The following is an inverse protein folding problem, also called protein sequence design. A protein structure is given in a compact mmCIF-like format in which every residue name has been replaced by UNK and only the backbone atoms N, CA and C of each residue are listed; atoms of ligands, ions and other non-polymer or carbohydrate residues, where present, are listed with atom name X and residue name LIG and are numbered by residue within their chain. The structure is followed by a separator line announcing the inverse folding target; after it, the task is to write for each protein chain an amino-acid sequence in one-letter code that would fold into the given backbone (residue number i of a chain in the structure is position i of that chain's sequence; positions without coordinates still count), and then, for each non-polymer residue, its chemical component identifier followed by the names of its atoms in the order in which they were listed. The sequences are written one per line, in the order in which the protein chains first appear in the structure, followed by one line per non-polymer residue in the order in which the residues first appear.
data_IF_521703405286
#
_entry.id   IF_521703405286
#
_cell.length_a   1.000
_cell.length_b   1.000
_cell.length_c   1.000
_cell.angle_alpha   90.00
_cell.angle_beta   90.00
_cell.angle_gamma   90.00
#
_symmetry.space_group_name_H-M   'P 1'
#
loop_
_entity.id
_entity.type
_entity.pdbx_description
1 polymer ?
#
# COMPACT_ATOMS: atom_id res chain seq x y z
N UNK A 1 -11.24 -57.51 -18.48
CA UNK A 1 -12.34 -57.73 -17.97
C UNK A 1 -11.86 -57.29 -15.76
N UNK A 2 -11.57 -55.52 -16.47
CA UNK A 2 -12.33 -54.64 -15.59
C UNK A 2 -12.00 -54.95 -14.25
N UNK A 3 -11.30 -53.86 -13.93
CA UNK A 3 -11.56 -52.85 -12.34
C UNK A 3 -10.84 -52.19 -12.22
N UNK A 4 -11.29 -50.56 -11.99
CA UNK A 4 -10.67 -49.48 -11.21
C UNK A 4 -9.93 -48.89 -11.94
N UNK A 5 -10.17 -48.17 -12.81
CA UNK A 5 -9.54 -46.47 -12.91
C UNK A 5 -10.51 -45.88 -11.93
N UNK A 6 -9.93 -46.00 -10.53
CA UNK A 6 -10.79 -45.15 -9.57
C UNK A 6 -9.74 -43.85 -9.68
N UNK A 7 -9.31 -43.04 -10.49
CA UNK A 7 -9.23 -41.21 -10.19
C UNK A 7 -8.32 -40.99 -9.28
N UNK A 8 -7.29 -40.88 -9.83
CA UNK A 8 -6.47 -40.02 -9.14
C UNK A 8 -7.36 -38.44 -9.43
N UNK A 9 -7.67 -37.79 -8.36
CA UNK A 9 -8.30 -36.98 -8.30
C UNK A 9 -7.41 -36.35 -6.91
N UNK A 10 -5.97 -35.48 -7.98
CA UNK A 10 -5.30 -34.39 -7.03
C UNK A 10 -6.09 -33.78 -6.36
N UNK A 11 -5.32 -33.81 -4.91
CA UNK A 11 -6.54 -33.08 -3.90
C UNK A 11 -6.15 -31.78 -4.25
N UNK A 12 -7.62 -31.37 -4.73
CA UNK A 12 -8.07 -29.89 -5.17
C UNK A 12 -8.67 -29.01 -3.90
N UNK A 13 -8.15 -29.74 -2.32
CA UNK A 13 -9.21 -28.94 -2.04
C UNK A 13 -8.24 -27.82 -0.70
N UNK A 14 -7.63 -26.75 -1.61
CA UNK A 14 -6.93 -25.24 -1.48
C UNK A 14 -7.62 -24.53 -1.50
N UNK A 15 -8.38 -24.22 -3.08
CA UNK A 15 -8.48 -22.95 -3.33
C UNK A 15 -10.10 -22.81 -3.51
N UNK A 16 -10.97 -22.94 -2.83
CA UNK A 16 -12.40 -22.43 -2.84
C UNK A 16 -12.93 -21.70 -1.81
N UNK A 17 -12.09 -21.54 -0.97
CA UNK A 17 -12.43 -20.53 0.54
C UNK A 17 -12.29 -19.12 0.30
N UNK A 18 -12.15 -18.65 -0.51
CA UNK A 18 -11.84 -16.90 -0.30
C UNK A 18 -12.90 -16.48 -1.43
N UNK A 19 -14.28 -17.50 -1.96
CA UNK A 19 -14.91 -16.34 -2.95
C UNK A 19 -16.32 -16.66 -2.28
N UNK A 20 -16.46 -16.27 -0.46
CA UNK A 20 -17.95 -15.81 -0.19
C UNK A 20 -17.89 -14.35 0.49
N UNK A 21 -17.77 -13.60 -0.67
CA UNK A 21 -17.56 -12.31 -0.50
C UNK A 21 -19.08 -12.28 0.40
N UNK A 22 -19.80 -12.18 1.69
CA UNK A 22 -20.88 -12.61 2.23
C UNK A 22 -21.22 -10.89 2.48
N UNK A 23 -22.95 -10.79 2.06
CA UNK A 23 -23.88 -9.47 1.73
C UNK A 23 -23.47 -8.89 2.91
N UNK A 24 -23.07 -9.16 4.24
CA UNK A 24 -23.46 -8.61 5.73
C UNK A 24 -21.90 -7.62 6.28
N UNK A 25 -21.39 -7.34 4.99
CA UNK A 25 -20.03 -6.65 5.68
C UNK A 25 -20.50 -5.22 5.73
N UNK A 26 -21.59 -4.75 6.07
CA UNK A 26 -21.86 -3.17 5.76
C UNK A 26 -22.64 -2.40 6.96
N UNK A 27 -22.59 -3.32 7.98
CA UNK A 27 -23.00 -2.82 9.36
C UNK A 27 -22.14 -3.13 10.82
N UNK A 28 -20.79 -4.18 10.46
CA UNK A 28 -19.64 -4.27 11.39
C UNK A 28 -19.12 -3.20 11.45
N UNK A 29 -18.41 -2.55 12.61
CA UNK A 29 -17.79 -2.07 13.04
C UNK A 29 -16.62 -3.40 12.32
N UNK A 30 -15.70 -2.71 11.49
CA UNK A 30 -14.82 -3.90 11.05
C UNK A 30 -13.48 -2.88 11.63
N UNK A 31 -13.00 -3.65 12.24
CA UNK A 31 -11.74 -3.41 13.71
C UNK A 31 -10.54 -2.89 12.16
N UNK A 32 -10.02 -1.26 11.94
CA UNK A 32 -8.99 -0.87 11.45
C UNK A 32 -7.94 -2.83 11.31
N UNK A 33 -8.00 -2.92 9.78
CA UNK A 33 -7.50 -4.31 9.76
C UNK A 33 -5.92 -3.75 9.76
N UNK A 34 -5.59 -4.58 10.27
CA UNK A 34 -3.72 -4.44 10.73
C UNK A 34 -2.75 -4.23 9.14
N UNK A 35 -3.51 -4.96 7.96
CA UNK A 35 -3.24 -4.37 6.74
C UNK A 35 -3.78 -3.01 6.19
N UNK A 36 -5.03 -2.79 6.32
CA UNK A 36 -4.93 -1.55 6.51
C UNK A 36 -4.21 -0.45 7.04
N UNK A 37 -4.00 -0.27 8.06
CA UNK A 37 -2.99 0.52 8.43
C UNK A 37 -1.55 0.18 8.29
N UNK A 38 -0.94 -1.01 7.95
CA UNK A 38 0.08 -1.28 7.02
C UNK A 38 0.05 -0.56 5.61
N UNK A 39 -0.83 -0.80 4.97
CA UNK A 39 -1.29 0.28 3.66
C UNK A 39 -1.06 1.39 4.16
N UNK A 40 -1.52 1.86 4.99
CA UNK A 40 -1.47 3.49 5.64
C UNK A 40 -0.04 3.98 5.75
N UNK A 41 0.36 3.50 5.96
CA UNK A 41 1.89 3.75 6.70
C UNK A 41 2.81 3.59 5.29
N UNK A 42 2.71 3.13 4.76
CA UNK A 42 3.46 2.79 3.16
C UNK A 42 3.17 3.91 2.47
N UNK A 43 2.00 4.36 2.36
CA UNK A 43 1.52 5.58 1.47
C UNK A 43 2.24 6.81 1.97
N UNK A 44 2.17 7.11 3.35
CA UNK A 44 2.53 7.88 4.33
C UNK A 44 4.13 7.98 4.04
N UNK A 45 4.97 6.81 4.12
CA UNK A 45 6.26 6.77 3.52
C UNK A 45 6.07 6.92 2.06
N UNK A 46 5.65 6.66 0.95
CA UNK A 46 5.90 7.03 -0.14
C UNK A 46 5.86 8.74 0.01
N UNK A 47 4.70 9.18 0.67
CA UNK A 47 4.38 11.19 0.82
C UNK A 47 5.65 11.35 0.97
N UNK A 48 6.26 11.14 2.08
CA UNK A 48 7.72 11.65 2.96
C UNK A 48 8.39 11.28 1.96
N UNK A 49 8.53 10.07 1.10
CA UNK A 49 9.67 10.13 0.17
C UNK A 49 10.06 11.37 -1.07
N UNK A 50 8.28 11.80 -1.19
CA UNK A 50 8.17 12.52 -1.92
C UNK A 50 8.41 14.01 -1.25
N UNK A 51 8.80 14.12 -0.31
CA UNK A 51 8.85 15.37 0.45
C UNK A 51 7.54 16.23 0.31
N UNK A 52 6.16 15.46 0.31
CA UNK A 52 5.18 16.19 0.14
C UNK A 52 4.36 16.51 1.20
N UNK A 53 3.47 17.66 1.67
CA UNK A 53 2.84 17.91 2.50
C UNK A 53 1.37 16.90 2.69
N UNK A 54 0.20 16.49 3.23
CA UNK A 54 -0.72 15.90 2.43
C UNK A 54 -1.73 16.37 1.81
N UNK A 55 -1.45 17.80 1.97
CA UNK A 55 -2.22 18.72 0.73
C UNK A 55 -1.88 18.85 -0.28
N UNK A 56 -0.57 18.64 -0.31
CA UNK A 56 -0.18 18.99 -1.97
C UNK A 56 0.03 17.22 -2.27
N UNK A 57 -0.03 16.34 -1.56
CA UNK A 57 -0.19 14.86 -2.60
C UNK A 57 -2.03 14.65 -2.39
N UNK A 58 -2.43 15.08 -1.79
CA UNK A 58 -3.99 14.95 -1.98
C UNK A 58 -4.67 15.75 -3.58
N UNK A 59 -4.38 17.57 -3.18
CA UNK A 59 -4.50 17.84 -4.60
C UNK A 59 -3.68 17.38 -5.92
N UNK A 60 -2.67 16.36 -5.54
CA UNK A 60 -1.77 16.55 -6.83
C UNK A 60 -2.50 14.69 -7.52
N UNK A 61 -3.62 14.08 -6.55
CA UNK A 61 -4.83 12.74 -6.57
C UNK A 61 -5.54 13.50 -7.18
N UNK A 62 -6.11 15.03 -7.04
CA UNK A 62 -7.64 15.46 -7.52
C UNK A 62 -8.81 14.67 -5.93
N UNK A 63 -8.38 14.74 -4.82
CA UNK A 63 -9.32 13.91 -3.83
C UNK A 63 -8.62 14.99 -2.65
N UNK A 64 -9.95 14.88 -1.61
CA UNK A 64 -9.76 15.43 -0.40
C UNK A 64 -8.80 15.69 0.55
N UNK A 65 -7.75 16.45 1.30
CA UNK A 65 -6.95 15.98 2.43
C UNK A 65 -7.69 14.75 3.38
N UNK A 66 -8.83 15.06 3.87
CA UNK A 66 -9.39 14.41 5.10
C UNK A 66 -9.58 13.15 4.64
N UNK A 67 -9.33 12.37 2.92
CA UNK A 67 -9.38 11.43 2.15
C UNK A 67 -8.51 10.62 2.36
N UNK A 68 -7.33 11.71 2.07
CA UNK A 68 -6.09 11.12 2.19
C UNK A 68 -4.96 10.35 3.41
N UNK A 69 -5.65 11.75 4.35
CA UNK A 69 -5.31 11.54 5.81
C UNK A 69 -5.74 10.35 6.67
N UNK A 70 -7.48 9.71 6.08
CA UNK A 70 -8.09 8.54 6.65
C UNK A 70 -7.33 7.66 6.10
N UNK A 71 -6.92 7.39 4.43
CA UNK A 71 -6.15 6.09 4.05
C UNK A 71 -4.79 6.14 4.89
N UNK A 72 -4.07 7.14 4.99
CA UNK A 72 -2.77 7.22 5.84
C UNK A 72 -2.93 6.68 7.18
N UNK A 73 -4.27 6.80 7.75
CA UNK A 73 -4.65 6.10 9.03
C UNK A 73 -5.11 4.54 9.05
N UNK A 74 -5.68 4.39 7.75
CA UNK A 74 -5.86 3.09 7.52
C UNK A 74 -7.61 3.35 7.88
N UNK A 75 -8.09 4.09 7.64
CA UNK A 75 -9.56 4.26 8.48
C UNK A 75 -10.50 4.03 7.19
N UNK A 76 -9.67 4.38 5.50
CA UNK A 76 -10.27 3.97 4.17
C UNK A 76 -9.64 3.87 3.54
N UNK A 77 -9.83 2.55 2.58
CA UNK A 77 -8.70 2.03 1.36
C UNK A 77 -8.37 3.44 0.41
N UNK A 78 -7.73 3.67 -0.38
CA UNK A 78 -7.68 4.72 -1.36
C UNK A 78 -8.23 3.82 -2.15
N UNK A 79 -8.65 5.10 -2.82
CA UNK A 79 -9.68 3.84 -4.93
C UNK A 79 -8.51 3.59 -5.78
N UNK A 80 -8.50 2.41 -6.26
CA UNK A 80 -8.39 2.18 -7.56
C UNK A 80 -7.61 2.94 -8.33
N UNK A 81 -8.73 4.68 -8.76
CA UNK A 81 -8.43 5.62 -9.62
C UNK A 81 -7.41 6.62 -9.14
N UNK A 82 -7.65 6.34 -7.98
CA UNK A 82 -6.68 8.03 -7.05
C UNK A 82 -4.97 7.17 -6.92
N UNK A 83 -5.04 5.95 -7.28
CA UNK A 83 -3.36 4.95 -6.97
C UNK A 83 -3.17 4.32 -8.65
N UNK A 84 -3.92 4.87 -9.41
CA UNK A 84 -3.25 5.05 -10.75
C UNK A 84 -2.80 6.42 -11.06
N UNK A 85 -3.59 7.77 -10.33
CA UNK A 85 -2.61 8.86 -10.57
C UNK A 85 -1.54 9.05 -9.94
N UNK A 86 -1.58 7.93 -8.63
CA UNK A 86 -0.33 8.43 -7.91
C UNK A 86 1.24 7.75 -8.82
N UNK A 87 0.75 6.64 -9.51
CA UNK A 87 1.64 5.73 -10.01
C UNK A 87 2.22 6.68 -11.66
N UNK A 88 1.09 6.69 -12.14
CA UNK A 88 1.71 8.01 -13.30
C UNK A 88 2.24 9.51 -13.30
N UNK A 89 1.61 9.96 -11.84
CA UNK A 89 2.74 11.58 -11.28
C UNK A 89 3.88 11.21 -10.38
N UNK A 90 3.81 10.45 -10.15
CA UNK A 90 5.24 9.87 -8.67
C UNK A 90 5.84 8.55 -9.03
N UNK A 91 5.40 7.43 -9.85
CA UNK A 91 6.24 6.71 -9.90
C UNK A 91 6.05 5.55 -8.67
N UNK A 92 5.14 5.98 -8.30
CA UNK A 92 5.00 4.81 -7.09
C UNK A 92 3.82 3.95 -7.86
N UNK A 93 3.83 2.31 -6.97
CA UNK A 93 3.24 1.49 -7.72
C UNK A 93 2.25 0.95 -6.44
N UNK A 94 1.26 0.23 -6.93
CA UNK A 94 0.31 -0.46 -6.63
C UNK A 94 1.08 -1.66 -5.30
N UNK A 95 1.82 -2.47 -6.23
CA UNK A 95 2.61 -3.35 -5.27
C UNK A 95 2.75 -3.09 -4.44
N UNK A 96 4.02 -1.84 -4.24
CA UNK A 96 4.47 -1.15 -3.04
C UNK A 96 3.59 -0.97 -2.29
N UNK A 97 2.48 0.15 -2.17
CA UNK A 97 1.03 0.10 -1.52
C UNK A 97 0.44 -0.91 -0.59
N UNK A 98 0.05 -1.73 -1.47
CA UNK A 98 -0.83 -3.19 -1.39
C UNK A 98 -0.23 -4.43 -1.18
N UNK A 99 0.83 -4.74 -2.06
CA UNK A 99 1.54 -5.96 -1.86
C UNK A 99 3.26 -5.92 -0.95
N UNK A 100 3.84 -4.69 -0.51
CA UNK A 100 4.50 -4.48 -0.03
C UNK A 100 5.90 -4.34 -0.53
N UNK A 101 5.75 -4.58 -2.03
CA UNK A 101 6.96 -4.78 -3.28
C UNK A 101 7.70 -3.83 -3.76
N UNK A 102 8.78 -3.75 -3.44
CA UNK A 102 9.44 -2.46 -3.49
C UNK A 102 9.80 -2.22 -4.92
N UNK A 103 10.00 -3.68 -5.71
CA UNK A 103 10.30 -3.77 -7.02
C UNK A 103 10.01 -2.73 -8.19
N UNK A 104 9.00 -2.40 -7.80
CA UNK A 104 8.26 -1.22 -8.98
C UNK A 104 8.72 0.29 -8.88
N UNK A 105 9.48 0.47 -8.07
CA UNK A 105 9.80 1.79 -7.03
C UNK A 105 10.69 2.70 -8.13
N UNK A 106 10.54 3.52 -8.57
CA UNK A 106 12.00 4.24 -8.69
C UNK A 106 13.03 4.44 -7.68
N UNK A 107 14.51 4.36 -8.11
CA UNK A 107 15.30 3.97 -7.32
C UNK A 107 15.51 5.31 -6.08
N UNK A 108 15.68 6.65 -6.82
CA UNK A 108 15.70 7.81 -5.92
C UNK A 108 14.52 7.29 -4.73
N UNK A 109 13.02 7.16 -4.56
CA UNK A 109 12.04 6.89 -4.11
C UNK A 109 12.70 5.82 -3.14
N UNK A 110 12.94 4.46 -3.48
CA UNK A 110 13.26 2.89 -2.93
C UNK A 110 14.56 3.57 -1.75
N UNK A 111 15.52 4.61 -2.24
CA UNK A 111 16.40 4.76 -1.48
C UNK A 111 16.06 6.08 -0.03
N UNK A 112 15.16 6.83 -0.59
CA UNK A 112 14.55 7.63 0.71
C UNK A 112 14.03 6.32 1.82
N UNK A 113 12.86 5.58 0.97
CA UNK A 113 12.41 4.68 2.02
C UNK A 113 13.42 3.72 2.97
N UNK A 114 13.78 2.97 1.58
CA UNK A 114 15.05 2.44 2.63
C UNK A 114 16.39 2.54 3.11
N UNK A 115 16.80 3.45 2.23
CA UNK A 115 18.52 3.94 2.80
C UNK A 115 18.34 4.61 4.05
N UNK A 116 17.53 5.28 4.75
CA UNK A 116 17.45 5.71 5.92
C UNK A 116 18.29 4.69 7.31
N UNK A 117 18.79 3.86 6.56
CA UNK A 117 19.00 3.34 7.69
C UNK A 117 20.46 3.43 8.23
N UNK A 118 21.28 3.91 7.36
CA UNK A 118 22.85 4.36 7.22
C UNK A 118 23.41 5.88 7.03
N UNK A 119 22.57 6.69 7.32
CA UNK A 119 23.86 8.04 7.27
C UNK A 119 22.70 8.98 8.28
N UNK A 120 22.59 8.64 9.96
CA UNK A 120 22.52 9.97 10.86
C UNK A 120 24.46 10.12 11.28
N UNK A 121 24.79 10.78 10.54
CA UNK A 121 26.23 11.19 10.91
C UNK A 121 26.39 12.92 9.42
N UNK A 122 26.01 13.88 10.42
CA UNK A 122 26.81 15.23 9.76
C UNK A 122 25.80 15.79 9.42
N UNK A 123 25.28 17.51 9.67
CA UNK A 123 25.32 18.36 9.14
C UNK A 123 25.09 19.13 10.12
N UNK A 124 26.15 19.70 10.82
CA UNK A 124 26.46 20.53 11.86
C UNK A 124 26.32 22.14 11.12
N UNK A 125 25.36 22.78 11.15
CA UNK A 125 24.89 24.14 11.14
C UNK A 125 26.23 24.66 11.75
N UNK A 126 27.27 24.90 11.07
CA UNK A 126 28.08 25.94 11.26
C UNK A 126 27.25 27.42 10.92
N UNK A 127 27.41 27.96 12.25
CA UNK A 127 26.78 29.87 12.51
C UNK A 127 27.80 31.11 11.27
N UNK A 128 26.42 31.07 11.16
CA UNK A 128 26.37 32.42 10.18
C UNK A 128 26.93 33.55 11.20
N UNK A 129 28.35 33.94 10.96
CA UNK A 129 28.53 35.88 11.34
C UNK A 129 28.37 36.69 10.27
#
# INVERSE_FOLDING_TARGET
MSDELTKRKGDFSRDAQDCVVNLAVMASPIRNTEWAIAVGERLAQARLALELTQEQLASSLNVGRSALANWERGITLADVAAMHRLKDRHGITLDYIYGNDPSGLPYHIAQRIFGNSVSHSRATKAKQR
#
